data_IF_630803706963
#
_entry.id   IF_630803706963
#
_cell.length_a   1.000
_cell.length_b   1.000
_cell.length_c   1.000
_cell.angle_alpha   90.00
_cell.angle_beta   90.00
_cell.angle_gamma   90.00
#
_symmetry.space_group_name_H-M   'P 1'
#
loop_
_entity.id
_entity.type
_entity.pdbx_description
1 polymer ?
#
# COMPACT_ATOMS: atom_id res chain seq x y z
N UNK A 1 -6.24 -12.17 -18.92
CA UNK A 1 -6.16 -11.09 -17.76
C UNK A 1 -6.98 -9.89 -18.93
N UNK A 2 -8.01 -9.67 -17.95
CA UNK A 2 -8.74 -8.08 -18.52
C UNK A 2 -7.95 -7.27 -18.14
N UNK A 3 -7.75 -5.94 -19.29
CA UNK A 3 -7.24 -5.14 -19.03
C UNK A 3 -8.08 -3.87 -19.12
N UNK A 4 -8.12 -3.24 -17.97
CA UNK A 4 -9.00 -1.77 -18.49
C UNK A 4 -8.45 -0.80 -18.91
N UNK A 5 -8.61 -0.23 -20.34
CA UNK A 5 -8.68 0.35 -21.01
C UNK A 5 -8.34 1.95 -20.77
N UNK A 6 -9.60 2.36 -20.26
CA UNK A 6 -10.27 3.61 -20.27
C UNK A 6 -10.16 4.36 -18.71
N UNK A 7 -8.68 3.54 -18.34
CA UNK A 7 -8.87 4.43 -16.63
C UNK A 7 -8.67 5.39 -16.16
N UNK A 8 -8.46 6.65 -17.22
CA UNK A 8 -8.09 7.96 -17.27
C UNK A 8 -9.14 8.67 -16.14
N UNK A 9 -10.70 8.47 -16.14
CA UNK A 9 -11.15 9.04 -15.30
C UNK A 9 -12.08 8.23 -13.83
N UNK A 10 -11.38 7.02 -14.10
CA UNK A 10 -11.80 5.95 -13.45
C UNK A 10 -10.67 6.04 -12.09
N UNK A 11 -9.33 6.15 -12.13
CA UNK A 11 -8.12 6.38 -11.84
C UNK A 11 -8.04 7.43 -10.75
N UNK A 12 -8.77 8.29 -11.09
CA UNK A 12 -8.77 9.21 -10.18
C UNK A 12 -9.59 9.30 -8.40
N UNK A 13 -10.89 8.64 -9.04
CA UNK A 13 -11.61 7.87 -7.97
C UNK A 13 -11.27 6.57 -7.63
N UNK A 14 -10.40 5.58 -8.08
CA UNK A 14 -9.88 5.21 -7.55
C UNK A 14 -8.66 5.07 -6.41
N UNK A 15 -7.96 6.27 -6.86
CA UNK A 15 -6.96 6.76 -5.98
C UNK A 15 -7.33 7.28 -5.09
N UNK A 16 -8.29 8.54 -5.45
CA UNK A 16 -8.96 9.06 -3.67
C UNK A 16 -9.65 8.32 -3.00
N UNK A 17 -10.38 6.85 -3.23
CA UNK A 17 -10.64 5.82 -2.80
C UNK A 17 -9.68 4.96 -1.63
N UNK A 18 -8.49 4.69 -2.71
CA UNK A 18 -7.49 4.19 -1.82
C UNK A 18 -6.79 5.23 -0.50
N UNK A 19 -6.59 6.47 -1.09
CA UNK A 19 -6.27 7.60 -0.24
C UNK A 19 -6.65 7.20 1.19
N UNK A 20 -8.01 7.72 1.08
CA UNK A 20 -9.19 8.15 1.87
C UNK A 20 -9.41 6.51 2.65
N UNK A 21 -9.10 5.51 2.40
CA UNK A 21 -9.19 4.38 3.10
C UNK A 21 -8.16 3.91 4.13
N UNK A 22 -6.60 4.29 3.99
CA UNK A 22 -5.43 4.27 4.33
C UNK A 22 -5.93 4.66 5.67
N UNK A 23 -5.70 3.53 7.30
CA UNK A 23 -5.64 3.64 8.32
C UNK A 23 -4.81 4.81 8.98
N UNK A 24 -4.69 5.62 10.08
CA UNK A 24 -4.31 5.84 10.38
C UNK A 24 -2.58 5.11 11.13
N UNK A 25 -2.86 4.13 11.47
CA UNK A 25 -1.63 2.81 11.98
C UNK A 25 -1.29 2.12 11.11
N UNK A 26 -1.64 2.43 10.02
CA UNK A 26 -1.05 1.41 8.79
C UNK A 26 0.36 1.17 8.55
N UNK A 27 1.53 2.28 9.01
CA UNK A 27 2.99 2.17 9.00
C UNK A 27 3.32 1.20 10.23
N UNK A 28 2.40 1.36 11.50
CA UNK A 28 2.67 0.55 13.04
C UNK A 28 2.70 -0.68 13.06
N UNK A 29 4.23 -1.51 13.55
CA UNK A 29 4.16 -2.64 13.23
C UNK A 29 3.48 -3.80 14.04
N UNK A 30 2.84 -3.41 15.10
CA UNK A 30 1.93 -3.29 16.27
C UNK A 30 0.81 -3.69 16.03
N UNK A 31 0.54 -2.80 15.36
CA UNK A 31 -0.95 -2.58 14.96
C UNK A 31 -1.80 -3.44 14.49
N UNK A 32 -3.09 -3.91 14.77
CA UNK A 32 -3.40 -4.84 13.92
C UNK A 32 -4.49 -4.45 12.24
N UNK A 33 -3.88 -2.88 12.23
CA UNK A 33 -4.04 -2.30 10.59
C UNK A 33 -2.98 -2.39 9.88
N UNK A 34 -1.71 -2.90 10.50
CA UNK A 34 -0.12 -2.91 9.77
C UNK A 34 -0.54 -2.86 8.11
N UNK A 35 -0.43 -2.42 7.55
CA UNK A 35 -0.56 -2.87 5.99
C UNK A 35 -1.80 -3.54 5.83
N UNK A 36 -2.80 -3.00 6.21
CA UNK A 36 -4.43 -2.99 5.70
C UNK A 36 -4.71 -2.16 5.20
N UNK A 37 -5.70 -2.30 3.95
CA UNK A 37 -6.24 -1.29 3.24
C UNK A 37 -7.98 -2.08 3.15
N UNK A 38 -8.62 -0.96 3.28
CA UNK A 38 -10.09 -1.49 2.32
C UNK A 38 -10.26 -0.91 1.16
N UNK A 39 -10.21 -1.36 0.07
CA UNK A 39 -10.31 -0.94 -1.28
C UNK A 39 -11.95 -1.84 -1.67
N UNK A 40 -12.44 -1.09 -2.54
CA UNK A 40 -13.98 -1.27 -3.05
C UNK A 40 -15.01 -2.34 -1.63
N UNK A 41 -14.63 -1.52 -0.40
CA UNK A 41 -15.51 -2.55 0.81
C UNK A 41 -14.73 -4.00 1.45
N UNK A 42 -13.61 -3.91 0.76
CA UNK A 42 -12.65 -5.93 0.66
C UNK A 42 -11.37 -5.16 1.67
N UNK A 43 -11.25 -5.55 2.78
CA UNK A 43 -10.16 -5.85 3.47
C UNK A 43 -8.80 -6.26 2.52
N UNK A 44 -7.93 -5.34 2.59
CA UNK A 44 -6.75 -6.65 1.81
C UNK A 44 -5.42 -6.00 2.50
N UNK A 45 -4.86 -7.02 2.25
CA UNK A 45 -3.00 -7.02 2.74
C UNK A 45 -2.01 -6.32 1.83
N UNK A 46 -1.64 -5.33 1.94
CA UNK A 46 -0.34 -4.69 1.01
C UNK A 46 0.67 -5.65 1.78
N UNK A 47 1.49 -6.44 0.68
CA UNK A 47 2.63 -6.89 0.37
C UNK A 47 3.96 -6.11 -0.61
N UNK A 48 4.77 -5.58 0.63
CA UNK A 48 5.66 -4.84 -0.32
C UNK A 48 6.61 -5.30 -1.61
N UNK A 49 6.62 -6.80 -1.43
CA UNK A 49 7.51 -7.56 -2.18
C UNK A 49 6.42 -7.89 -3.64
N UNK A 50 4.62 -7.86 -3.19
CA UNK A 50 4.01 -8.06 -4.27
C UNK A 50 4.12 -6.50 -5.12
N UNK A 51 3.95 -5.53 -4.83
CA UNK A 51 4.17 -4.01 -4.83
C UNK A 51 5.11 -4.31 -5.40
N UNK A 52 6.27 -4.01 -5.38
CA UNK A 52 7.75 -4.07 -5.77
C UNK A 52 7.99 -4.85 -7.09
N UNK A 53 7.28 -5.76 -6.88
CA UNK A 53 7.57 -7.30 -8.30
C UNK A 53 6.44 -6.33 -9.08
N UNK A 54 5.16 -5.84 -9.04
CA UNK A 54 4.38 -5.30 -9.49
C UNK A 54 4.95 -3.99 -10.72
N UNK A 55 5.66 -3.21 -9.82
CA UNK A 55 6.23 -2.04 -10.30
C UNK A 55 7.30 -2.22 -10.94
N UNK A 56 8.61 -3.48 -11.23
CA UNK A 56 9.49 -3.77 -11.45
C UNK A 56 10.28 -2.95 -10.46
N UNK A 57 10.68 -2.96 -9.52
CA UNK A 57 11.62 -2.57 -8.70
C UNK A 57 12.20 -3.64 -7.58
N UNK A 58 13.41 -3.24 -7.29
CA UNK A 58 13.78 -4.29 -6.35
C UNK A 58 13.14 -5.17 -4.91
N UNK A 59 12.86 -5.77 -4.98
CA UNK A 59 12.34 -6.87 -3.83
C UNK A 59 13.29 -6.95 -3.05
N UNK A 60 14.92 -6.76 -2.80
CA UNK A 60 15.47 -6.50 -1.78
C UNK A 60 14.56 -5.91 -0.61
N UNK A 61 14.98 -6.67 0.54
CA UNK A 61 14.30 -5.15 2.01
C UNK A 61 15.62 -4.42 1.96
N UNK A 62 14.71 -3.12 1.30
CA UNK A 62 15.15 -1.95 2.05
C UNK A 62 15.62 -2.02 3.75
N UNK A 63 16.66 -2.36 4.12
CA UNK A 63 16.87 -2.07 5.71
C UNK A 63 16.26 -1.68 6.72
N UNK A 64 15.77 -1.93 7.74
CA UNK A 64 14.16 -1.32 8.50
C UNK A 64 15.45 -0.39 9.19
N UNK A 65 14.91 1.27 8.65
CA UNK A 65 15.31 2.14 8.88
C UNK A 65 15.43 2.57 10.43
N UNK A 66 16.80 1.98 11.28
CA UNK A 66 17.20 1.73 12.55
C UNK A 66 16.68 3.73 12.90
N UNK A 67 15.45 3.54 13.42
CA UNK A 67 15.29 5.45 14.31
C UNK A 67 16.39 5.44 15.23
N UNK A 68 17.13 5.91 14.76
CA UNK A 68 18.48 6.22 15.41
C UNK A 68 18.13 7.45 16.55
N UNK A 69 17.27 7.14 17.95
CA UNK A 69 17.24 7.65 19.35
C UNK A 69 18.42 8.52 19.63
N UNK A 70 18.16 9.92 18.97
CA UNK A 70 19.46 10.66 19.67
C UNK A 70 18.57 11.46 20.80
N UNK A 71 19.23 11.50 21.73
CA UNK A 71 19.11 11.64 23.05
C UNK A 71 19.12 13.23 23.17
#
# INVERSE_FOLDING_TARGET
MKTVSSLGVCYEKLVNEFLVNIPEDYDDPMSEEYRKVFVRGKCVELSPTVINQCLGRSIEAEAEMEVADSE
#
